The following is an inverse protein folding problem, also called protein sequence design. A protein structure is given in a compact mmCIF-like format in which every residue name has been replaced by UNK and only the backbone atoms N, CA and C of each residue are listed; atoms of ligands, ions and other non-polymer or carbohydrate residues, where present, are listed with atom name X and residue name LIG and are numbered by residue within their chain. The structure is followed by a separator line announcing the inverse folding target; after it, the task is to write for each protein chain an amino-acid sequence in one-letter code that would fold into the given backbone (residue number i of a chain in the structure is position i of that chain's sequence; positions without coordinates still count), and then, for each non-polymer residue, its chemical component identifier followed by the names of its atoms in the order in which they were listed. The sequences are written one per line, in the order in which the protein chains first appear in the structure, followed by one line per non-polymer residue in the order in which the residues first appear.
data_IF_946542409942
#
_entry.id   IF_946542409942
#
_cell.length_a   1.000
_cell.length_b   1.000
_cell.length_c   1.000
_cell.angle_alpha   90.00
_cell.angle_beta   90.00
_cell.angle_gamma   90.00
#
_symmetry.space_group_name_H-M   'P 1'
#
loop_
_entity.id
_entity.type
_entity.pdbx_description
1 polymer ?
#
# COMPACT_ATOMS: atom_id res chain seq x y z
N UNK A 1 15.58 0.61 24.67
CA UNK A 1 15.25 -0.88 25.00
C UNK A 1 14.66 -1.84 23.94
N UNK A 2 14.21 -1.60 22.60
CA UNK A 2 13.71 -2.48 21.54
C UNK A 2 15.11 -3.29 20.86
N UNK A 3 15.92 -1.96 20.52
CA UNK A 3 17.21 -2.54 20.35
C UNK A 3 17.93 -3.82 20.33
N UNK A 4 18.20 -4.08 21.60
CA UNK A 4 18.98 -5.19 22.85
C UNK A 4 19.32 -6.33 22.29
N UNK A 5 19.90 -6.99 22.61
CA UNK A 5 19.71 -8.35 22.50
C UNK A 5 19.07 -9.78 23.88
N UNK A 6 18.36 -8.50 24.91
CA UNK A 6 17.33 -9.09 25.87
C UNK A 6 15.65 -9.18 24.99
N UNK A 7 15.69 -8.08 24.25
CA UNK A 7 14.55 -8.30 23.59
C UNK A 7 14.24 -8.77 22.66
N UNK A 8 15.40 -9.09 21.97
CA UNK A 8 15.42 -10.26 20.53
C UNK A 8 15.09 -11.19 20.95
N UNK A 9 16.17 -11.61 21.76
CA UNK A 9 15.71 -13.05 22.78
C UNK A 9 14.88 -13.41 23.09
N UNK A 10 14.20 -12.61 24.07
CA UNK A 10 12.91 -12.80 24.47
C UNK A 10 11.55 -12.78 23.13
N UNK A 11 11.96 -12.06 21.92
CA UNK A 11 10.74 -11.78 20.77
C UNK A 11 10.78 -13.08 19.82
N UNK A 12 12.34 -13.78 20.18
CA UNK A 12 12.55 -15.28 18.78
C UNK A 12 11.99 -16.19 20.04
N UNK A 13 11.68 -15.84 21.12
CA UNK A 13 10.98 -17.26 21.97
C UNK A 13 9.75 -17.64 21.26
N UNK A 14 8.93 -18.50 20.81
CA UNK A 14 8.01 -19.08 20.29
C UNK A 14 7.31 -19.63 21.87
N UNK A 15 7.62 -20.32 22.72
CA UNK A 15 6.99 -21.08 23.60
C UNK A 15 6.17 -20.42 25.13
N UNK A 16 6.49 -18.67 24.76
CA UNK A 16 6.05 -17.55 25.62
C UNK A 16 4.87 -17.04 24.98
N UNK A 17 4.69 -17.00 23.91
CA UNK A 17 3.79 -16.26 23.11
C UNK A 17 3.94 -17.15 21.61
N UNK A 18 2.44 -16.67 20.98
CA UNK A 18 2.31 -17.48 19.32
C UNK A 18 2.87 -16.06 18.69
N UNK A 19 2.84 -15.12 18.90
CA UNK A 19 2.78 -13.82 17.92
C UNK A 19 4.07 -12.90 18.79
N UNK A 20 4.71 -12.24 17.43
CA UNK A 20 6.17 -11.69 17.99
C UNK A 20 5.85 -10.18 18.15
N UNK A 21 4.32 -9.62 17.61
CA UNK A 21 3.30 -8.24 17.48
C UNK A 21 2.81 -8.40 19.15
N UNK A 22 2.63 -9.21 19.56
CA UNK A 22 1.99 -9.40 20.80
C UNK A 22 2.93 -9.06 21.69
N UNK A 23 3.86 -10.10 21.81
CA UNK A 23 5.24 -9.28 22.93
C UNK A 23 5.87 -7.95 23.02
N UNK A 24 6.22 -7.56 21.41
CA UNK A 24 6.46 -6.46 21.19
C UNK A 24 5.53 -5.07 21.98
N UNK A 25 4.35 -5.02 21.80
CA UNK A 25 3.09 -4.36 22.04
C UNK A 25 3.47 -3.89 23.93
N UNK A 26 3.39 -5.55 24.26
CA UNK A 26 3.89 -5.12 25.67
C UNK A 26 4.97 -4.93 26.51
N UNK A 27 6.31 -5.00 25.25
CA UNK A 27 7.46 -4.50 26.10
C UNK A 27 6.63 -3.43 25.98
N UNK A 28 6.74 -2.23 24.87
CA UNK A 28 6.64 -1.25 24.78
C UNK A 28 5.57 -0.39 25.83
N UNK A 29 4.53 -0.96 25.88
CA UNK A 29 3.76 -0.70 27.23
C UNK A 29 4.78 -0.56 28.26
N UNK A 30 5.39 -1.26 28.90
CA UNK A 30 6.39 -1.37 30.07
C UNK A 30 7.23 -0.12 30.52
N UNK A 31 7.58 0.20 29.19
CA UNK A 31 8.25 1.47 28.82
C UNK A 31 7.98 2.61 29.44
N UNK A 32 6.09 2.71 29.35
CA UNK A 32 6.04 4.17 30.52
C UNK A 32 5.95 4.06 31.64
N UNK A 33 5.59 2.77 31.66
CA UNK A 33 6.03 2.35 33.52
C UNK A 33 7.68 2.68 33.86
N UNK A 34 8.63 2.02 33.45
CA UNK A 34 9.41 2.69 33.86
C UNK A 34 10.29 4.44 34.04
N UNK A 35 9.29 5.07 32.83
CA UNK A 35 9.32 6.45 33.05
C UNK A 35 8.38 7.18 34.41
N UNK A 36 7.56 6.04 34.77
CA UNK A 36 6.41 6.91 35.93
C UNK A 36 5.38 6.86 35.37
N UNK A 37 4.88 6.68 33.80
CA UNK A 37 3.79 7.01 33.51
C UNK A 37 2.62 5.62 33.31
N UNK A 38 1.11 6.04 33.52
CA UNK A 38 0.45 5.29 32.95
C UNK A 38 0.65 4.64 31.78
N UNK A 39 0.36 3.06 31.54
CA UNK A 39 0.66 2.47 29.85
C UNK A 39 -0.55 2.74 29.02
N UNK A 40 -1.66 3.13 29.11
CA UNK A 40 -2.36 3.62 28.51
C UNK A 40 -2.71 4.66 28.29
N UNK A 41 -2.63 5.37 29.10
CA UNK A 41 -2.18 7.14 28.49
C UNK A 41 -1.25 7.52 28.14
N UNK A 42 0.00 6.93 28.24
CA UNK A 42 1.14 7.01 27.83
C UNK A 42 0.82 6.63 25.69
N UNK A 43 -0.01 5.66 25.65
CA UNK A 43 -0.14 4.96 24.47
C UNK A 43 -1.17 5.84 24.09
N UNK A 44 -1.91 6.36 24.39
CA UNK A 44 -3.00 7.18 23.96
C UNK A 44 -2.61 8.37 23.54
N UNK A 45 -1.62 8.84 24.10
CA UNK A 45 -0.99 10.46 24.08
C UNK A 45 -0.04 10.13 22.63
N UNK A 46 0.49 9.06 22.77
CA UNK A 46 1.39 8.90 21.12
C UNK A 46 0.49 9.03 20.12
N UNK A 47 -0.37 8.23 19.95
CA UNK A 47 -1.26 8.21 18.88
C UNK A 47 -2.10 9.54 18.44
N UNK A 48 -1.75 10.44 19.81
CA UNK A 48 -2.69 11.97 19.28
C UNK A 48 -1.52 13.44 18.76
N UNK A 49 -0.40 12.61 19.11
CA UNK A 49 0.99 13.33 19.13
C UNK A 49 0.70 14.35 17.65
N UNK A 50 0.01 13.46 16.07
CA UNK A 50 -0.22 14.17 14.98
C UNK A 50 -1.08 15.30 14.71
N UNK A 51 -2.26 15.11 15.97
CA UNK A 51 -3.25 16.28 15.65
C UNK A 51 -3.05 17.05 16.97
N UNK A 52 -2.28 17.21 17.99
CA UNK A 52 -2.39 17.90 19.23
C UNK A 52 -1.24 18.91 18.75
N UNK A 53 -0.13 18.53 18.42
CA UNK A 53 0.90 19.45 17.88
C UNK A 53 1.66 19.33 16.29
N UNK A 54 0.76 19.80 15.67
CA UNK A 54 1.41 19.91 14.41
C UNK A 54 2.46 20.90 13.90
N UNK A 55 2.61 21.78 14.26
CA UNK A 55 3.45 22.16 14.07
C UNK A 55 5.41 22.38 14.84
N UNK A 56 5.11 20.52 15.72
CA UNK A 56 6.29 20.58 16.41
C UNK A 56 7.27 19.57 15.38
N UNK A 57 7.77 19.71 14.82
CA UNK A 57 8.30 18.87 13.73
C UNK A 57 9.45 17.94 14.28
N UNK A 58 10.20 18.09 15.42
CA UNK A 58 10.56 17.63 16.32
C UNK A 58 10.23 16.03 17.30
N UNK A 59 8.76 16.44 17.52
CA UNK A 59 8.02 15.68 18.28
C UNK A 59 7.45 14.66 17.27
N UNK A 60 6.94 15.08 15.96
CA UNK A 60 6.46 14.07 14.43
C UNK A 60 7.64 12.96 14.47
N UNK A 61 8.75 13.62 14.07
CA UNK A 61 10.41 13.03 13.84
C UNK A 61 10.64 11.93 14.89
N UNK A 62 10.47 12.29 16.61
CA UNK A 62 10.78 11.33 17.46
C UNK A 62 9.22 10.29 17.21
N UNK A 63 8.31 10.46 16.58
CA UNK A 63 7.75 9.48 17.11
C UNK A 63 7.85 8.26 15.73
N UNK A 64 7.58 9.12 14.51
CA UNK A 64 7.81 8.21 13.30
C UNK A 64 9.22 7.59 13.73
N UNK A 65 10.09 7.56 14.31
CA UNK A 65 11.86 6.98 14.26
C UNK A 65 11.10 5.84 15.95
N UNK A 66 10.39 5.60 16.62
CA UNK A 66 9.97 5.25 17.54
C UNK A 66 9.38 4.31 16.92
N UNK A 67 8.18 4.79 16.18
CA UNK A 67 7.41 3.71 15.04
C UNK A 67 8.03 2.78 14.24
N UNK A 68 8.95 3.38 13.31
CA UNK A 68 9.73 2.89 12.58
C UNK A 68 10.98 1.78 12.86
N UNK A 69 11.37 1.81 14.51
CA UNK A 69 12.42 0.91 15.37
C UNK A 69 11.54 -0.25 15.97
N UNK A 70 10.23 0.07 16.45
CA UNK A 70 9.39 -0.94 16.48
C UNK A 70 9.07 -1.57 15.09
N UNK A 71 8.90 -1.12 14.32
CA UNK A 71 7.97 -2.27 12.61
C UNK A 71 9.30 -3.06 12.51
N UNK A 72 10.92 -2.27 12.66
CA UNK A 72 11.79 -3.13 12.20
C UNK A 72 12.41 -4.21 13.09
N UNK A 73 12.32 -3.58 14.31
CA UNK A 73 11.80 -4.85 15.23
C UNK A 73 11.21 -6.06 15.20
N UNK A 74 10.04 -5.87 15.15
CA UNK A 74 9.16 -6.71 14.63
C UNK A 74 9.51 -7.79 13.41
N UNK A 75 10.02 -6.82 12.73
CA UNK A 75 10.56 -7.62 10.94
C UNK A 75 11.66 -8.50 11.37
N UNK A 76 12.16 -8.05 12.02
CA UNK A 76 13.63 -9.11 12.29
C UNK A 76 12.93 -10.03 13.27
N UNK A 77 12.59 -10.01 14.73
CA UNK A 77 11.59 -10.93 15.50
C UNK A 77 11.17 -12.16 14.59
N UNK A 78 10.49 -11.57 13.13
CA UNK A 78 9.93 -13.03 12.40
C UNK A 78 11.06 -13.01 11.29
N UNK A 79 11.91 -12.61 11.09
CA UNK A 79 12.96 -13.37 10.37
C UNK A 79 14.11 -14.49 11.61
N UNK A 80 14.10 -13.76 12.69
CA UNK A 80 15.03 -14.51 13.77
C UNK A 80 13.80 -16.01 14.16
N UNK A 81 12.70 -15.54 13.88
CA UNK A 81 11.85 -17.11 14.37
C UNK A 81 12.01 -18.13 13.12
N UNK A 82 12.69 -17.85 11.96
CA UNK A 82 12.43 -18.49 10.74
C UNK A 82 12.53 -19.86 11.33
N UNK A 83 11.95 -21.27 10.93
CA UNK A 83 12.35 -22.40 11.17
C UNK A 83 13.79 -23.07 10.18
N UNK A 84 14.40 -23.60 10.98
CA UNK A 84 15.66 -24.45 9.83
C UNK A 84 14.93 -24.95 8.68
N UNK A 85 13.91 -25.77 8.77
CA UNK A 85 13.25 -26.49 7.64
C UNK A 85 11.80 -25.75 7.71
N UNK A 86 11.51 -25.51 5.89
CA UNK A 86 10.09 -24.92 5.73
C UNK A 86 9.41 -25.98 5.61
N UNK A 87 7.59 -25.70 6.04
CA UNK A 87 6.76 -26.45 5.53
C UNK A 87 6.44 -26.10 4.26
N UNK A 88 6.11 -27.83 3.76
CA UNK A 88 5.71 -27.74 2.48
C UNK A 88 4.55 -28.73 1.90
N UNK A 89 3.77 -29.04 3.02
CA UNK A 89 3.06 -29.88 2.98
C UNK A 89 1.78 -30.00 3.60
N UNK A 90 2.15 -29.43 5.03
CA UNK A 90 0.86 -29.34 6.17
C UNK A 90 0.13 -27.60 5.67
N UNK A 91 -1.41 -27.66 6.11
CA UNK A 91 -1.67 -26.37 5.68
C UNK A 91 -1.24 -25.48 6.88
N UNK A 92 -1.40 -24.42 6.68
CA UNK A 92 -0.97 -23.14 7.02
C UNK A 92 -2.17 -22.79 8.37
N UNK A 93 -1.61 -23.08 9.60
CA UNK A 93 -2.35 -22.36 10.88
C UNK A 93 -2.64 -21.35 10.32
N UNK A 94 -4.11 -20.85 10.93
CA UNK A 94 -5.07 -19.35 11.09
C UNK A 94 -3.71 -18.24 11.39
N UNK A 95 -3.34 -18.47 12.52
CA UNK A 95 -2.31 -17.25 13.31
C UNK A 95 -1.29 -17.21 12.09
N UNK A 96 -0.60 -18.42 11.43
CA UNK A 96 0.74 -17.98 10.73
C UNK A 96 -0.10 -17.09 9.32
N UNK A 97 -1.63 -17.23 9.07
CA UNK A 97 -1.94 -16.15 8.03
C UNK A 97 -2.41 -14.90 8.83
N UNK A 98 -2.41 -14.01 9.79
CA UNK A 98 -2.75 -13.06 10.60
C UNK A 98 -1.64 -12.39 10.79
N UNK A 99 -0.09 -13.45 10.65
CA UNK A 99 0.89 -13.09 11.30
C UNK A 99 1.78 -12.47 9.73
N UNK A 100 1.48 -13.50 9.14
CA UNK A 100 2.07 -13.05 7.96
C UNK A 100 1.38 -11.63 7.34
N UNK A 101 -0.34 -11.33 7.23
CA UNK A 101 -0.42 -9.97 6.88
C UNK A 101 -0.02 -9.15 7.50
N UNK A 102 0.01 -8.64 8.83
CA UNK A 102 0.63 -8.30 9.86
C UNK A 102 2.01 -8.07 9.38
N UNK A 103 3.09 -8.83 9.17
CA UNK A 103 4.00 -8.49 8.73
C UNK A 103 4.60 -8.32 7.15
N UNK A 104 3.69 -8.49 5.81
CA UNK A 104 3.75 -7.63 5.11
C UNK A 104 3.31 -6.41 4.83
N UNK A 105 2.27 -6.45 5.81
CA UNK A 105 1.66 -4.58 6.03
C UNK A 105 2.46 -3.83 6.20
N UNK A 106 3.48 -4.10 7.32
CA UNK A 106 4.35 -3.44 8.43
C UNK A 106 5.26 -3.73 7.29
N UNK A 107 6.02 -4.28 6.60
CA UNK A 107 7.46 -4.60 5.39
C UNK A 107 6.12 -3.37 4.44
N UNK A 108 5.66 -3.31 4.35
CA UNK A 108 4.77 -2.16 3.26
C UNK A 108 5.18 -0.66 3.45
N UNK A 109 5.23 -0.79 5.19
CA UNK A 109 4.96 0.38 5.13
C UNK A 109 6.33 1.40 5.89
N UNK A 110 7.65 0.24 5.44
CA UNK A 110 8.51 0.34 5.30
C UNK A 110 9.19 1.87 4.75
N UNK A 111 10.09 2.56 5.08
CA UNK A 111 11.05 4.01 4.19
C UNK A 111 11.63 3.11 3.20
N UNK A 112 12.25 1.93 3.64
CA UNK A 112 13.32 0.81 3.36
C UNK A 112 12.93 0.69 2.00
N UNK A 113 11.55 -0.29 2.19
CA UNK A 113 10.39 -0.82 1.25
C UNK A 113 10.18 0.13 0.15
N UNK A 114 9.44 1.13 0.35
CA UNK A 114 9.31 1.88 -0.10
C UNK A 114 10.62 2.90 -1.59
N UNK A 115 11.27 2.82 -0.74
CA UNK A 115 12.90 3.26 -1.45
C UNK A 115 13.73 2.14 -2.18
N UNK A 116 13.73 0.96 -2.31
CA UNK A 116 13.79 -0.24 -2.89
C UNK A 116 12.40 -0.50 -4.60
N UNK A 117 11.18 -0.35 -4.16
CA UNK A 117 10.19 0.09 -5.08
C UNK A 117 9.87 1.36 -6.10
N UNK A 118 10.85 2.16 -5.55
CA UNK A 118 11.03 4.11 -6.32
C UNK A 118 12.40 3.13 -7.08
N UNK A 119 13.57 2.94 -6.75
CA UNK A 119 14.54 2.54 -7.01
C UNK A 119 13.90 1.81 -8.24
N UNK A 120 13.43 0.50 -7.97
CA UNK A 120 13.01 -0.36 -9.22
C UNK A 120 12.26 0.17 -10.49
N UNK A 121 11.42 1.09 -9.87
CA UNK A 121 10.57 2.24 -11.06
C UNK A 121 11.16 3.06 -11.52
N UNK A 122 12.11 3.88 -11.23
CA UNK A 122 13.51 4.40 -11.92
C UNK A 122 14.28 3.77 -12.79
N UNK A 123 14.32 2.58 -12.40
CA UNK A 123 15.68 1.88 -13.39
C UNK A 123 14.56 1.37 -14.88
N UNK A 124 13.42 0.39 -14.47
CA UNK A 124 12.55 -0.31 -15.57
C UNK A 124 11.44 0.88 -15.74
N UNK A 125 10.92 1.94 -15.30
CA UNK A 125 10.13 2.60 -15.74
C UNK A 125 8.58 1.52 -15.50
N UNK A 126 8.65 0.33 -14.36
CA UNK A 126 7.78 -0.86 -14.68
C UNK A 126 6.74 -0.32 -13.39
N UNK A 127 5.58 -0.32 -13.07
CA UNK A 127 5.05 -0.61 -11.92
C UNK A 127 5.56 -2.30 -11.23
N UNK A 128 5.67 -1.86 -9.86
CA UNK A 128 6.87 -3.10 -9.12
C UNK A 128 5.96 -4.46 -8.40
N UNK A 129 5.06 -4.30 -8.98
CA UNK A 129 4.37 -5.74 -8.35
C UNK A 129 4.61 -6.54 -8.75
N UNK A 130 5.70 -7.38 -9.38
CA UNK A 130 6.25 -8.35 -9.13
C UNK A 130 7.53 -8.74 -8.10
N UNK A 131 7.98 -7.30 -7.79
CA UNK A 131 9.25 -7.07 -6.65
C UNK A 131 8.25 -7.51 -5.42
N UNK A 132 7.03 -6.38 -4.93
CA UNK A 132 6.09 -6.78 -3.95
C UNK A 132 5.74 -8.42 -3.87
N UNK A 133 5.26 -8.55 -5.04
CA UNK A 133 5.04 -10.18 -5.08
C UNK A 133 6.21 -10.92 -4.62
N UNK A 134 7.29 -10.82 -4.72
CA UNK A 134 8.72 -11.36 -4.40
C UNK A 134 8.85 -11.04 -2.88
N UNK A 135 8.53 -9.84 -2.52
CA UNK A 135 9.03 -9.46 -0.90
C UNK A 135 7.74 -10.49 0.19
N UNK A 136 6.72 -10.48 -0.58
CA UNK A 136 5.36 -11.28 0.59
C UNK A 136 5.52 -12.67 0.61
N UNK A 137 6.61 -13.15 -0.75
CA UNK A 137 6.91 -14.64 -0.89
C UNK A 137 7.84 -14.83 0.16
N UNK A 138 8.71 -13.91 0.38
CA UNK A 138 10.00 -14.20 0.92
C UNK A 138 9.57 -13.91 2.42
N UNK A 139 8.44 -13.15 2.89
CA UNK A 139 7.98 -12.93 4.28
C UNK A 139 7.21 -14.37 4.53
N UNK A 140 6.57 -15.38 3.79
CA UNK A 140 6.12 -16.99 3.32
C UNK A 140 7.02 -17.89 4.41
N UNK A 141 8.57 -17.78 3.80
CA UNK A 141 9.55 -18.09 3.78
C UNK A 141 10.06 -17.67 5.72
N UNK A 142 10.17 -16.94 5.89
CA UNK A 142 10.81 -16.18 7.02
C UNK A 142 9.42 -16.73 8.02
N UNK A 143 8.12 -16.69 7.77
CA UNK A 143 7.29 -17.60 8.63
C UNK A 143 7.28 -19.17 9.13
N UNK A 144 7.79 -19.80 8.06
CA UNK A 144 8.56 -21.03 7.86
C UNK A 144 7.55 -21.98 6.57
N UNK A 145 6.96 -21.06 5.52
CA UNK A 145 6.42 -22.48 4.95
C UNK A 145 6.83 -22.05 3.47
N UNK A 146 7.15 -22.88 2.64
CA UNK A 146 7.67 -22.80 1.43
C UNK A 146 6.93 -22.21 0.42
N UNK A 147 7.49 -21.10 -0.84
CA UNK A 147 6.59 -20.22 -1.32
C UNK A 147 5.42 -20.71 -1.94
N UNK A 148 5.63 -21.70 -2.65
CA UNK A 148 4.65 -22.02 -3.52
C UNK A 148 3.31 -22.74 -2.89
N UNK A 149 4.13 -23.64 -2.09
CA UNK A 149 2.80 -24.37 -0.99
C UNK A 149 1.93 -23.07 -0.38
N UNK A 150 2.37 -21.70 0.27
CA UNK A 150 2.03 -21.41 1.38
C UNK A 150 1.04 -20.09 0.16
N UNK A 151 1.88 -19.78 -0.92
CA UNK A 151 0.74 -18.73 -2.41
C UNK A 151 -0.31 -19.89 -2.36
N UNK A 152 -0.22 -21.47 -2.39
CA UNK A 152 -1.41 -22.26 -2.48
C UNK A 152 -2.61 -22.65 -1.60
N UNK A 153 -1.94 -21.98 -0.40
CA UNK A 153 -2.92 -21.75 0.82
C UNK A 153 -3.78 -21.13 0.69
N UNK A 154 -2.63 -19.55 0.76
CA UNK A 154 -3.44 -18.13 0.80
C UNK A 154 -4.61 -18.25 -0.39
N UNK A 155 -4.46 -18.61 -1.89
CA UNK A 155 -5.80 -19.01 -2.63
C UNK A 155 -6.97 -19.56 -2.05
N UNK A 156 -7.05 -20.51 -1.04
CA UNK A 156 -7.71 -21.43 -0.09
C UNK A 156 -8.23 -20.51 0.67
N UNK A 157 -7.94 -19.46 1.18
CA UNK A 157 -8.60 -19.23 2.60
C UNK A 157 -10.44 -18.64 2.25
N UNK A 158 -11.04 -18.71 1.17
CA UNK A 158 -12.25 -18.50 1.41
C UNK A 158 -12.78 -19.45 1.25
N UNK A 159 -11.90 -20.52 0.99
CA UNK A 159 -12.98 -22.20 1.00
C UNK A 159 -12.60 -22.42 2.41
N UNK A 160 -11.29 -22.79 2.86
CA UNK A 160 -11.19 -23.17 4.55
C UNK A 160 -11.64 -22.53 5.58
N UNK A 161 -11.58 -21.24 5.39
CA UNK A 161 -12.23 -19.99 6.46
C UNK A 161 -13.26 -19.56 6.13
N UNK A 162 -14.38 -19.60 5.54
CA UNK A 162 -15.29 -19.23 4.75
C UNK A 162 -16.31 -18.02 5.87
N UNK A 163 -16.00 -18.34 6.62
CA UNK A 163 -16.66 -17.43 8.18
C UNK A 163 -16.40 -16.70 8.41
N UNK A 164 -14.38 -16.99 8.68
CA UNK A 164 -13.45 -15.80 9.46
C UNK A 164 -13.56 -14.40 8.90
N UNK A 165 -14.44 -13.82 9.55
CA UNK A 165 -14.54 -12.16 9.11
C UNK A 165 -12.99 -11.49 9.39
N UNK A 166 -11.98 -11.70 10.73
CA UNK A 166 -10.59 -11.12 10.64
C UNK A 166 -9.96 -11.17 9.62
N UNK A 167 -9.73 -12.80 9.32
CA UNK A 167 -8.76 -13.31 8.60
C UNK A 167 -9.49 -12.75 7.10
N UNK A 168 -10.72 -12.24 6.71
CA UNK A 168 -10.82 -12.16 5.31
C UNK A 168 -10.75 -10.59 5.24
N UNK A 169 -10.73 -9.84 6.42
CA UNK A 169 -10.83 -8.46 6.57
C UNK A 169 -9.32 -7.97 6.55
N UNK A 170 -8.34 -8.66 7.55
CA UNK A 170 -6.57 -8.65 7.40
C UNK A 170 -6.19 -8.95 5.50
N UNK A 171 -7.07 -10.37 5.14
CA UNK A 171 -6.47 -9.96 3.57
C UNK A 171 -6.95 -9.13 2.84
N UNK A 172 -8.18 -8.68 2.54
CA UNK A 172 -8.66 -6.99 1.79
C UNK A 172 -7.52 -5.55 2.21
N UNK A 173 -7.52 -5.93 3.82
CA UNK A 173 -6.70 -4.84 3.91
C UNK A 173 -5.06 -5.01 3.43
N UNK A 174 -4.45 -6.09 3.28
CA UNK A 174 -3.48 -6.75 2.57
C UNK A 174 -3.34 -6.35 1.16
N UNK A 175 -4.25 -6.94 0.69
CA UNK A 175 -4.31 -6.49 -0.70
C UNK A 175 -4.74 -4.63 -0.85
N UNK A 176 -5.36 -4.35 -0.41
CA UNK A 176 -5.26 -2.38 -0.58
C UNK A 176 -4.21 -1.85 -0.11
N UNK A 177 -3.39 -2.34 1.17
CA UNK A 177 -2.15 -1.61 1.25
C UNK A 177 -1.18 -1.82 0.36
N UNK A 178 -0.94 -3.36 -0.50
CA UNK A 178 -0.13 -3.26 -1.56
C UNK A 178 -0.57 -2.81 -3.14
N UNK A 179 -1.74 -2.87 -2.86
CA UNK A 179 -1.95 -1.43 -4.16
C UNK A 179 -1.49 -0.08 -3.83
N UNK A 180 -1.92 0.31 -2.68
CA UNK A 180 -1.52 1.74 -2.20
C UNK A 180 -0.55 2.06 -2.23
N UNK A 181 0.73 1.00 -1.93
CA UNK A 181 2.27 1.08 -1.95
C UNK A 181 2.54 1.44 -3.29
N UNK A 182 2.19 0.61 -4.55
CA UNK A 182 3.13 0.87 -5.24
C UNK A 182 2.34 2.36 -5.67
N UNK A 183 0.83 2.87 -5.83
CA UNK A 183 0.14 3.93 -5.66
C UNK A 183 1.12 5.22 -5.48
N UNK A 184 1.78 4.53 -4.22
CA UNK A 184 2.67 5.45 -3.68
C UNK A 184 4.07 6.02 -4.51
N UNK A 185 4.59 4.55 -4.61
CA UNK A 185 5.72 4.83 -5.26
C UNK A 185 5.73 5.00 -6.97
N UNK A 186 4.57 5.03 -7.70
CA UNK A 186 4.35 5.56 -8.71
C UNK A 186 3.95 7.07 -8.42
N UNK A 187 3.61 7.66 -7.47
CA UNK A 187 3.70 9.23 -7.38
C UNK A 187 5.18 9.90 -6.56
N UNK A 188 5.77 9.08 -5.97
CA UNK A 188 6.90 9.32 -5.81
C UNK A 188 7.84 9.60 -6.97
N UNK A 189 7.82 8.78 -7.90
CA UNK A 189 8.55 8.71 -9.31
C UNK A 189 8.16 9.79 -10.12
N UNK A 190 6.96 10.30 -10.49
CA UNK A 190 5.86 11.17 -11.25
C UNK A 190 7.05 12.95 -10.14
N UNK A 191 7.04 13.08 -9.36
CA UNK A 191 7.00 13.75 -8.32
C UNK A 191 8.38 14.19 -8.76
N UNK A 192 9.46 13.32 -9.20
CA UNK A 192 10.58 13.25 -9.13
C UNK A 192 10.76 13.54 -10.57
N UNK A 193 9.93 13.74 -11.85
CA UNK A 193 10.07 13.75 -13.01
C UNK A 193 10.02 12.83 -13.68
N UNK A 194 9.58 11.72 -12.97
CA UNK A 194 9.68 10.03 -14.08
C UNK A 194 8.28 9.96 -15.01
N UNK A 195 8.26 9.88 -15.65
CA UNK A 195 7.01 9.47 -16.98
C UNK A 195 6.97 8.23 -16.35
N UNK A 196 5.46 8.33 -16.81
CA UNK A 196 4.29 7.35 -16.22
C UNK A 196 4.69 6.20 -16.89
N UNK A 197 4.85 5.20 -16.11
CA UNK A 197 5.34 3.23 -16.57
C UNK A 197 4.45 3.15 -18.17
N UNK A 198 4.62 2.85 -19.01
CA UNK A 198 3.66 2.28 -20.72
C UNK A 198 2.69 1.19 -19.53
N UNK A 199 1.48 1.78 -20.18
CA UNK A 199 0.75 0.94 -19.28
C UNK A 199 0.58 -0.37 -20.01
N UNK A 200 -0.37 -1.37 -19.52
CA UNK A 200 -0.57 -2.40 -19.90
C UNK A 200 -0.42 -2.89 -21.43
N UNK A 201 -1.25 -1.71 -22.50
CA UNK A 201 -1.22 -1.60 -23.95
C UNK A 201 -0.10 -1.34 -24.54
N UNK A 202 1.44 -0.76 -23.80
CA UNK A 202 2.77 -0.63 -24.39
C UNK A 202 2.97 -1.99 -24.54
N UNK A 203 2.80 -3.17 -24.23
CA UNK A 203 3.78 -4.24 -24.60
C UNK A 203 2.93 -5.44 -25.72
N UNK A 204 1.77 -4.73 -26.11
CA UNK A 204 1.10 -5.46 -27.51
C UNK A 204 0.58 -5.27 -28.49
N UNK A 205 1.13 -4.49 -29.39
CA UNK A 205 1.41 -4.24 -30.92
C UNK A 205 0.14 -4.27 -31.06
N UNK A 206 -1.03 -4.83 -31.25
CA UNK A 206 -2.26 -4.83 -31.75
C UNK A 206 -3.13 -3.85 -30.94
N UNK A 207 -2.71 -3.78 -29.57
CA UNK A 207 -3.49 -2.60 -28.60
C UNK A 207 -2.76 -1.34 -29.23
N UNK A 208 -1.36 -0.80 -29.24
CA UNK A 208 -0.91 -0.03 -29.61
C UNK A 208 -1.42 0.95 -30.65
N UNK A 209 -1.75 0.21 -31.82
CA UNK A 209 -2.64 0.01 -32.84
C UNK A 209 -3.79 1.27 -32.68
N UNK A 210 -4.78 -0.10 -31.58
CA UNK A 210 -6.16 0.50 -31.39
C UNK A 210 -6.18 1.57 -30.92
N UNK A 211 -4.80 2.12 -29.48
CA UNK A 211 -4.70 3.27 -28.97
C UNK A 211 -4.62 4.27 -29.94
N UNK A 212 -3.99 4.06 -30.89
CA UNK A 212 -3.76 5.57 -31.58
C UNK A 212 -4.78 5.61 -32.61
N UNK A 213 -5.89 4.53 -32.54
CA UNK A 213 -7.13 4.58 -33.49
C UNK A 213 -8.03 5.25 -32.39
N UNK A 214 -8.02 5.29 -31.26
CA UNK A 214 -8.54 5.43 -30.27
C UNK A 214 -8.33 6.87 -30.21
N UNK A 215 -7.16 7.28 -29.90
CA UNK A 215 -7.13 9.17 -29.63
C UNK A 215 -7.49 9.61 -30.86
N UNK A 216 -7.28 9.49 -32.26
CA UNK A 216 -7.51 9.51 -33.17
C UNK A 216 -8.94 10.08 -33.64
N UNK A 217 -9.93 9.06 -32.80
CA UNK A 217 -11.26 9.28 -33.08
C UNK A 217 -11.67 10.04 -31.58
N UNK A 218 -11.18 9.90 -30.26
CA UNK A 218 -11.23 10.87 -29.28
C UNK A 218 -10.99 12.35 -29.76
N UNK A 219 -10.11 12.67 -30.29
CA UNK A 219 -9.85 14.14 -30.99
C UNK A 219 -11.24 14.80 -31.57
N UNK A 220 -11.90 14.12 -32.01
CA UNK A 220 -13.00 14.07 -33.10
C UNK A 220 -14.22 13.81 -32.61
N UNK A 221 -14.06 13.47 -31.23
CA UNK A 221 -15.98 13.24 -30.52
C UNK A 221 -16.07 14.83 -29.72
N UNK A 222 -16.98 15.41 -29.47
CA UNK A 222 -17.35 16.47 -28.29
C UNK A 222 -16.85 16.23 -27.01
N UNK A 223 -17.19 17.49 -25.82
CA UNK A 223 -16.61 17.16 -24.52
C UNK A 223 -17.93 15.97 -24.14
N UNK A 224 -19.22 16.56 -24.61
CA UNK A 224 -20.31 15.99 -24.07
C UNK A 224 -20.18 14.42 -24.39
N UNK A 225 -19.85 14.06 -25.70
CA UNK A 225 -19.68 12.56 -26.20
C UNK A 225 -18.72 11.91 -25.21
N UNK A 226 -17.09 12.65 -24.96
CA UNK A 226 -16.17 12.24 -24.15
C UNK A 226 -16.90 11.45 -22.90
N UNK A 227 -17.61 12.72 -21.81
CA UNK A 227 -18.52 12.56 -20.68
C UNK A 227 -19.33 10.83 -20.86
N UNK A 228 -20.01 10.96 -21.98
CA UNK A 228 -21.26 10.07 -22.21
C UNK A 228 -20.28 8.46 -22.48
N UNK A 229 -19.33 8.44 -23.09
CA UNK A 229 -18.55 7.46 -23.43
C UNK A 229 -17.76 7.20 -22.09
N UNK A 230 -17.39 8.14 -21.34
CA UNK A 230 -16.10 7.71 -20.48
C UNK A 230 -17.36 7.00 -18.81
N UNK A 231 -18.80 7.42 -18.74
CA UNK A 231 -19.36 7.13 -17.80
C UNK A 231 -19.99 5.51 -18.54
N UNK A 232 -20.14 5.63 -19.43
CA UNK A 232 -20.61 4.07 -19.77
C UNK A 232 -19.48 3.18 -19.99
N UNK A 233 -18.15 3.16 -20.01
CA UNK A 233 -16.68 2.83 -19.90
C UNK A 233 -16.74 2.35 -18.82
N UNK A 234 -17.18 3.04 -17.62
CA UNK A 234 -16.19 3.02 -16.05
C UNK A 234 -16.16 1.71 -15.67
N UNK A 235 -17.48 1.20 -15.82
CA UNK A 235 -17.83 -0.19 -15.15
C UNK A 235 -17.28 -1.13 -15.64
N UNK A 236 -17.10 -1.13 -17.38
CA UNK A 236 -16.24 -2.22 -17.81
C UNK A 236 -14.80 -2.00 -17.82
N UNK A 237 -14.27 -0.82 -17.87
CA UNK A 237 -12.89 -0.58 -17.48
C UNK A 237 -12.43 -0.97 -16.19
N UNK A 238 -13.14 -0.64 -15.21
CA UNK A 238 -13.04 -1.31 -13.60
C UNK A 238 -12.90 -2.63 -13.67
N UNK A 239 -13.89 -3.15 -13.96
CA UNK A 239 -13.91 -4.65 -13.89
C UNK A 239 -12.49 -5.57 -15.05
N UNK A 240 -12.26 -4.86 -16.18
CA UNK A 240 -11.54 -5.23 -16.79
C UNK A 240 -10.10 -5.35 -15.86
N UNK A 241 -9.63 -3.88 -15.19
CA UNK A 241 -8.38 -3.38 -14.52
C UNK A 241 -8.15 -4.63 -13.50
N UNK A 242 -9.14 -5.01 -13.17
CA UNK A 242 -9.67 -5.90 -11.63
C UNK A 242 -8.85 -7.46 -11.97
N UNK A 243 -8.88 -8.33 -13.71
CA UNK A 243 -8.82 -9.18 -13.85
C UNK A 243 -6.90 -9.24 -13.89
N UNK A 244 -6.81 -10.52 -13.79
CA UNK A 244 -5.51 -11.23 -14.05
C UNK A 244 -4.98 -11.34 -15.52
N UNK A 245 -3.86 -11.32 -15.70
CA UNK A 245 -2.95 -10.59 -16.93
C UNK A 245 -3.52 -11.58 -18.45
N UNK A 246 -4.03 -12.84 -17.55
CA UNK A 246 -5.15 -13.77 -18.51
C UNK A 246 -6.04 -14.00 -18.91
N UNK A 247 -6.63 -13.77 -17.74
CA UNK A 247 -8.16 -12.95 -17.85
C UNK A 247 -8.63 -12.15 -19.26
N UNK A 248 -7.60 -10.68 -18.56
CA UNK A 248 -7.57 -9.29 -19.77
C UNK A 248 -7.44 -9.96 -21.30
N UNK A 249 -6.11 -10.96 -21.58
CA UNK A 249 -6.18 -11.53 -22.81
C UNK A 249 -7.31 -12.35 -23.19
N UNK A 250 -7.89 -13.37 -22.52
CA UNK A 250 -9.04 -13.71 -22.66
C UNK A 250 -10.41 -12.85 -22.81
N UNK A 251 -10.43 -12.05 -22.44
CA UNK A 251 -11.30 -10.72 -22.20
C UNK A 251 -11.46 -10.16 -23.39
N UNK A 252 -10.31 -9.50 -23.93
CA UNK A 252 -9.96 -8.59 -25.28
C UNK A 252 -10.23 -9.81 -26.31
N UNK A 253 -9.74 -10.99 -26.11
CA UNK A 253 -10.02 -12.04 -27.14
C UNK A 253 -11.51 -12.07 -27.91
N UNK A 254 -12.74 -11.99 -27.02
CA UNK A 254 -13.73 -12.27 -26.88
C UNK A 254 -14.81 -11.07 -27.54
N UNK A 255 -13.87 -9.44 -27.42
CA UNK A 255 -14.57 -8.84 -28.14
C UNK A 255 -14.64 -8.41 -29.92
N UNK A 256 -15.67 -7.94 -30.13
CA UNK A 256 -15.27 -7.76 -32.03
C UNK A 256 -14.35 -6.33 -32.00
N UNK A 257 -13.88 -6.25 -32.79
CA UNK A 257 -12.78 -4.97 -33.32
C UNK A 257 -13.66 -3.48 -32.93
N UNK A 258 -14.93 -3.11 -33.48
CA UNK A 258 -15.33 -2.52 -32.46
C UNK A 258 -15.69 -1.98 -31.24
N UNK A 259 -15.51 -3.41 -30.57
CA UNK A 259 -15.93 -3.20 -29.21
C UNK A 259 -14.30 -3.29 -28.26
N UNK A 260 -13.40 -3.59 -29.21
CA UNK A 260 -11.97 -3.51 -28.70
C UNK A 260 -12.02 -1.63 -28.50
N UNK A 261 -12.05 -1.00 -30.07
CA UNK A 261 -11.78 0.01 -30.40
C UNK A 261 -12.57 1.27 -29.32
N UNK A 262 -14.07 0.72 -29.03
CA UNK A 262 -14.82 1.52 -28.25
C UNK A 262 -14.40 1.33 -26.70
N UNK A 263 -13.78 0.13 -25.90
CA UNK A 263 -13.16 0.38 -25.07
C UNK A 263 -11.82 0.78 -25.00
N UNK A 264 -10.70 0.56 -25.60
CA UNK A 264 -9.86 1.04 -25.82
C UNK A 264 -9.88 2.91 -25.48
N UNK A 265 -11.16 3.46 -26.42
CA UNK A 265 -11.34 5.00 -25.94
C UNK A 265 -11.81 5.45 -24.66
N UNK A 266 -12.67 4.08 -23.86
CA UNK A 266 -13.41 4.41 -22.54
C UNK A 266 -11.93 4.40 -21.94
N UNK A 267 -10.89 3.45 -21.84
CA UNK A 267 -10.02 3.64 -21.14
C UNK A 267 -9.19 4.81 -21.19
N UNK A 268 -8.89 4.89 -22.35
CA UNK A 268 -7.65 6.56 -22.88
C UNK A 268 -8.65 7.93 -22.06
N UNK A 269 -10.24 7.84 -22.38
CA UNK A 269 -10.69 9.11 -21.35
C UNK A 269 -10.59 8.83 -19.87
N UNK A 270 -10.31 7.61 -19.35
CA UNK A 270 -10.76 7.56 -17.72
C UNK A 270 -8.96 7.83 -17.44
N UNK A 271 -8.17 7.43 -18.30
CA UNK A 271 -6.88 7.54 -17.42
C UNK A 271 -6.10 9.17 -17.85
N UNK A 272 -7.22 9.53 -19.36
CA UNK A 272 -6.86 11.48 -19.32
C UNK A 272 -8.00 12.24 -17.95
N UNK A 273 -8.69 11.47 -17.83
CA UNK A 273 -9.55 12.37 -16.59
C UNK A 273 -8.65 11.86 -14.79
N UNK A 274 -8.13 10.74 -14.98
CA UNK A 274 -7.21 10.73 -13.81
C UNK A 274 -6.17 11.12 -14.08
N UNK A 275 -5.84 11.19 -15.05
CA UNK A 275 -4.26 12.31 -14.87
C UNK A 275 -4.42 13.89 -14.85
N UNK A 276 -5.76 14.83 -15.07
CA UNK A 276 -6.09 15.61 -14.53
C UNK A 276 -6.50 15.45 -13.77
N UNK A 277 -7.68 14.74 -12.76
CA UNK A 277 -7.80 15.19 -11.50
C UNK A 277 -6.53 15.09 -10.74
N UNK A 278 -5.46 14.47 -11.04
CA UNK A 278 -4.17 14.03 -10.39
C UNK A 278 -3.22 15.55 -10.61
N UNK A 279 -3.17 16.17 -11.65
CA UNK A 279 -2.43 17.30 -12.13
C UNK A 279 -2.72 18.23 -11.44
N UNK A 280 -4.48 18.53 -11.09
CA UNK A 280 -5.09 19.43 -9.97
C UNK A 280 -4.77 19.44 -8.76
N UNK A 281 -4.73 17.86 -8.25
CA UNK A 281 -4.08 17.95 -6.53
C UNK A 281 -2.85 17.85 -6.36
N UNK A 282 -1.75 17.95 -7.59
CA UNK A 282 -0.17 18.50 -8.03
C UNK A 282 -0.26 19.91 -7.42
N UNK A 283 -1.03 20.60 -8.55
CA UNK A 283 -0.89 22.31 -8.13
C UNK A 283 -1.29 22.58 -6.93
N UNK A 284 -2.75 22.09 -6.59
CA UNK A 284 -3.11 22.52 -5.26
C UNK A 284 -2.02 22.32 -4.14
N UNK A 285 -1.26 20.91 -4.04
CA UNK A 285 -0.85 20.93 -3.05
C UNK A 285 0.50 21.76 -2.90
N UNK A 286 1.34 21.85 -4.23
CA UNK A 286 2.10 23.27 -4.32
C UNK A 286 1.57 24.45 -3.89
N UNK A 287 0.55 24.73 -4.56
CA UNK A 287 0.01 26.26 -3.56
C UNK A 287 -0.24 26.05 -2.43
N UNK A 288 -0.62 24.92 -1.66
CA UNK A 288 -1.08 24.90 -0.17
C UNK A 288 0.08 25.03 0.61
N UNK A 289 1.55 24.12 -0.35
CA UNK A 289 3.18 24.26 0.62
C UNK A 289 3.56 26.01 0.33
N UNK A 290 3.28 26.52 -0.74
CA UNK A 290 4.12 28.05 -1.12
C UNK A 290 3.19 28.78 -0.12
N UNK A 291 1.62 28.96 -0.31
CA UNK A 291 0.99 29.74 0.92
C UNK A 291 1.51 29.35 2.64
N UNK A 292 2.10 28.09 2.67
CA UNK A 292 2.23 28.02 4.11
C UNK A 292 4.24 28.84 4.39
N UNK A 293 4.57 28.63 3.27
CA UNK A 293 5.80 29.37 2.82
C UNK A 293 5.68 30.99 3.57
N UNK A 294 4.66 31.36 2.44
CA UNK A 294 4.18 32.87 2.65
C UNK A 294 3.94 33.86 3.71
N UNK A 295 3.18 32.59 4.40
CA UNK A 295 2.49 32.79 5.75
C UNK A 295 3.64 33.00 6.59
N UNK A 296 4.93 32.00 6.34
CA UNK A 296 5.54 32.19 7.54
C UNK A 296 6.62 32.98 8.02
N UNK A 297 7.24 33.71 6.06
CA UNK A 297 7.65 34.83 5.98
C UNK A 297 6.89 35.87 6.13
N UNK A 298 5.94 35.84 6.24
CA UNK A 298 5.39 37.28 6.30
C UNK A 298 5.60 37.86 7.95
N UNK A 299 5.55 36.88 9.22
CA UNK A 299 5.79 37.14 10.30
C UNK A 299 3.81 37.42 11.08
N UNK A 300 2.90 36.84 10.18
CA UNK A 300 1.83 36.95 10.44
C UNK A 300 1.58 35.85 11.60
N UNK A 301 1.38 35.95 12.57
CA UNK A 301 0.89 34.91 13.70
C UNK A 301 -0.37 34.27 13.25
N UNK A 302 -0.38 32.89 12.78
CA UNK A 302 -1.17 32.55 12.33
C UNK A 302 -2.03 32.28 13.35
N UNK A 303 -3.68 33.26 13.29
CA UNK A 303 -5.00 32.71 13.87
C UNK A 303 -5.77 31.42 13.44
N UNK A 304 -5.31 30.48 14.31
CA UNK A 304 -6.10 29.05 14.56
C UNK A 304 -6.37 28.73 13.20
N UNK A 305 -5.63 28.15 12.36
CA UNK A 305 -5.79 27.09 11.38
C UNK A 305 -6.74 26.31 11.80
N UNK A 306 -8.07 25.78 11.57
CA UNK A 306 -8.23 24.76 11.61
C UNK A 306 -7.99 23.72 10.25
N UNK A 307 -7.76 22.76 10.87
CA UNK A 307 -7.05 21.55 10.04
C UNK A 307 -8.02 21.44 9.07
N UNK A 308 -7.26 21.43 7.93
CA UNK A 308 -8.03 20.94 6.73
C UNK A 308 -8.15 19.23 6.89
N UNK A 309 -9.64 18.96 6.65
CA UNK A 309 -10.25 17.68 6.63
C UNK A 309 -9.35 17.03 5.38
N UNK A 310 -8.10 16.60 5.21
CA UNK A 310 -7.18 15.69 4.63
C UNK A 310 -7.71 13.96 5.04
N UNK A 311 -8.91 14.16 4.17
CA UNK A 311 -9.94 12.78 5.28
C UNK A 311 -8.60 11.83 4.43
N UNK A 312 -7.80 11.20 5.18
CA UNK A 312 -6.90 9.56 5.22
C UNK A 312 -8.10 9.25 5.63
N UNK A 313 -8.73 7.87 4.77
CA UNK A 313 -9.67 6.89 5.46
C UNK A 313 -9.06 6.29 6.29
N UNK A 314 -9.92 6.36 7.28
CA UNK A 314 -9.59 5.64 8.79
C UNK A 314 -9.60 3.99 8.60
N UNK A 315 -8.79 3.51 8.59
CA UNK A 315 -8.03 2.44 9.17
C UNK A 315 -7.87 1.97 10.08
N UNK A 316 -8.46 1.71 10.97
CA UNK A 316 -8.81 1.16 12.02
C UNK A 316 -9.40 2.33 13.03
N UNK A 317 -10.64 2.02 13.49
CA UNK A 317 -11.63 1.45 14.84
C UNK A 317 -12.04 0.01 14.52
N UNK A 318 -11.79 -0.53 15.86
CA UNK A 318 -12.27 -1.83 16.12
C UNK A 318 -13.29 -1.69 17.03
N UNK A 319 -14.33 -2.26 16.51
CA UNK A 319 -14.96 -2.58 17.56
C UNK A 319 -15.41 -4.71 16.81
#
# INVERSE_FOLDING_TARGET
MMKSDATRDLLKDRSGCTSASAQLVVLQRAGWKTLGFDEDLGCAALDKVDGSDPGNQQLLQLRADFVYTAMRTYLQAVVDRRPAELECKKPMPREAFIEFFDACNTKMDMPETIQILAEHMAATNKVPNELIINIQKDMLEDLGFERNHACAMLNRIPQDFPNDQELHQKFETWRAKAQATCMRVLKVHQISGGTLPAGPFSENPELRELETKARAELESMTDDQHGELAMRMQKRVQIFMNLPADGQRSWMAKLSEEDKLEFVKGQCLILDVMKEQWQEQQTQAKADYAKEEQDLLSGSTVSSIKPSKATFAPAQQTM
#
